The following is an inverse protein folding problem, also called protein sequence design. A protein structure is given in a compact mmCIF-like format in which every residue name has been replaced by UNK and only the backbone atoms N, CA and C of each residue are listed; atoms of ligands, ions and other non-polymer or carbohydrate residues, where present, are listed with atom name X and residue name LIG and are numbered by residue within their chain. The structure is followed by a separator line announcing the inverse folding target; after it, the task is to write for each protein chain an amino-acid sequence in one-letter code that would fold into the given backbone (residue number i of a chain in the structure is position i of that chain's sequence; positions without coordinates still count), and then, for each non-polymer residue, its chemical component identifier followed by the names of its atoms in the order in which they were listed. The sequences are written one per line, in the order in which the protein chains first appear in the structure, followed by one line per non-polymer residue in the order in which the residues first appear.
data_IF_352959443805
#
_entry.id   IF_352959443805
#
_cell.length_a   1.000
_cell.length_b   1.000
_cell.length_c   1.000
_cell.angle_alpha   90.00
_cell.angle_beta   90.00
_cell.angle_gamma   90.00
#
_symmetry.space_group_name_H-M   'P 1'
#
loop_
_entity.id
_entity.type
_entity.pdbx_description
1 polymer ?
#
# COMPACT_ATOMS: atom_id res chain seq x y z
N UNK A 1 7.20 7.23 17.02
CA UNK A 1 6.02 7.90 16.05
C UNK A 1 6.66 8.28 14.72
N UNK A 2 7.66 9.15 14.78
CA UNK A 2 7.83 9.90 13.73
C UNK A 2 8.24 8.88 12.63
N UNK A 3 9.01 7.80 12.77
CA UNK A 3 9.63 6.88 11.10
C UNK A 3 7.98 6.17 11.01
N UNK A 4 7.26 6.33 11.23
CA UNK A 4 6.27 5.18 11.23
C UNK A 4 5.18 6.45 10.68
N UNK A 5 5.12 7.48 10.74
CA UNK A 5 4.94 8.37 9.79
C UNK A 5 5.07 8.78 8.55
N UNK A 6 6.24 8.93 8.47
CA UNK A 6 7.42 8.82 7.03
C UNK A 6 6.87 7.90 6.62
N UNK A 7 6.83 7.02 7.01
CA UNK A 7 7.02 5.31 6.33
C UNK A 7 5.20 5.14 5.27
N UNK A 8 4.24 5.82 6.11
CA UNK A 8 2.92 6.09 5.90
C UNK A 8 2.96 7.11 4.59
N UNK A 9 3.67 8.29 5.04
CA UNK A 9 3.49 9.03 3.75
C UNK A 9 4.11 8.70 2.85
N UNK A 10 5.29 8.02 2.44
CA UNK A 10 5.78 7.09 1.30
C UNK A 10 5.00 6.25 0.63
N UNK A 11 4.31 5.20 1.50
CA UNK A 11 3.57 4.49 0.62
C UNK A 11 2.07 5.60 0.35
N UNK A 12 1.73 6.02 0.51
CA UNK A 12 0.69 6.80 -0.08
C UNK A 12 0.91 8.07 -1.18
N UNK A 13 2.32 8.63 -1.43
CA UNK A 13 3.04 9.27 -1.85
C UNK A 13 3.07 8.31 -3.34
N UNK A 14 3.84 6.77 -3.12
CA UNK A 14 4.39 5.63 -3.78
C UNK A 14 2.56 5.48 -5.13
N UNK A 15 1.50 5.20 -3.84
CA UNK A 15 0.23 4.73 -4.21
C UNK A 15 -0.11 5.54 -5.12
N UNK A 16 -0.40 7.29 -5.24
CA UNK A 16 -0.20 8.30 -6.27
C UNK A 16 0.20 7.98 -7.38
N UNK A 17 1.58 7.76 -7.47
CA UNK A 17 2.61 7.76 -8.66
C UNK A 17 1.94 6.46 -9.24
N UNK A 18 1.62 5.42 -8.81
CA UNK A 18 1.30 4.47 -9.48
C UNK A 18 0.15 4.04 -9.74
N UNK A 19 -0.92 4.83 -8.88
CA UNK A 19 -2.15 4.97 -10.17
C UNK A 19 -2.39 5.94 -11.41
N UNK A 20 -1.34 7.42 -11.31
CA UNK A 20 -0.71 7.90 -12.28
C UNK A 20 -0.52 7.35 -13.68
N UNK A 21 0.58 6.50 -13.13
CA UNK A 21 1.28 5.58 -14.51
C UNK A 21 0.30 4.60 -14.64
N UNK A 22 -0.25 3.97 -13.97
CA UNK A 22 -1.42 2.94 -14.51
C UNK A 22 -1.98 3.63 -15.36
N UNK A 23 -2.86 4.64 -15.01
CA UNK A 23 -3.75 5.88 -16.05
C UNK A 23 -2.92 6.27 -17.65
N UNK A 24 -1.88 6.49 -17.24
CA UNK A 24 -1.23 7.10 -18.45
C UNK A 24 -0.69 5.91 -19.49
N UNK A 25 -0.52 4.72 -19.10
CA UNK A 25 -0.46 3.24 -19.33
C UNK A 25 -1.89 2.77 -20.33
N UNK A 26 -2.77 3.16 -19.32
CA UNK A 26 -3.94 2.69 -20.56
C UNK A 26 -3.83 4.06 -21.75
N UNK A 27 -4.28 5.29 -21.53
CA UNK A 27 -3.86 6.11 -22.40
C UNK A 27 -2.69 5.57 -23.55
N UNK A 28 -1.73 5.12 -23.26
CA UNK A 28 -1.21 4.96 -24.52
C UNK A 28 -1.31 3.69 -25.30
N UNK A 29 -2.15 2.52 -24.56
CA UNK A 29 -3.30 1.22 -25.15
C UNK A 29 -4.36 2.21 -25.67
N UNK A 30 -4.77 3.03 -25.01
CA UNK A 30 -6.03 3.46 -26.08
C UNK A 30 -5.34 4.61 -27.69
N UNK A 31 -4.24 5.07 -27.49
CA UNK A 31 -3.60 5.73 -28.37
C UNK A 31 -3.40 4.17 -29.88
N UNK A 32 -2.57 3.41 -28.77
CA UNK A 32 -2.01 1.82 -29.78
C UNK A 32 -3.55 1.63 -30.88
N UNK A 33 -4.56 1.56 -30.06
CA UNK A 33 -5.60 0.81 -30.48
C UNK A 33 -6.42 1.99 -31.75
N UNK A 34 -6.13 3.31 -31.64
CA UNK A 34 -7.16 4.28 -32.76
C UNK A 34 -5.56 4.19 -33.88
N UNK A 35 -4.52 4.32 -33.06
CA UNK A 35 -3.18 4.37 -34.66
C UNK A 35 -3.76 3.05 -35.28
N UNK A 36 -3.51 1.99 -34.71
CA UNK A 36 -3.67 0.28 -35.29
C UNK A 36 -5.14 0.23 -36.54
N UNK A 37 -6.35 0.71 -35.70
CA UNK A 37 -7.36 1.16 -36.92
C UNK A 37 -7.64 2.04 -37.84
N UNK A 38 -6.73 2.82 -37.43
CA UNK A 38 -6.21 3.81 -39.27
C UNK A 38 -5.32 3.15 -39.87
N UNK A 39 -4.80 2.19 -39.28
CA UNK A 39 -3.46 1.75 -40.22
C UNK A 39 -2.36 2.14 -40.25
N UNK A 40 -2.04 3.23 -38.84
CA UNK A 40 -0.90 4.00 -39.07
C UNK A 40 0.50 3.07 -38.38
N UNK A 41 -0.21 1.63 -37.97
CA UNK A 41 1.29 0.40 -37.27
C UNK A 41 0.37 -0.78 -37.83
N UNK A 42 1.31 -1.66 -37.79
CA UNK A 42 0.98 -2.70 -38.06
C UNK A 42 0.51 -3.89 -37.01
N UNK A 43 -0.24 -4.82 -37.06
CA UNK A 43 -0.45 -6.13 -36.14
C UNK A 43 0.48 -6.21 -35.09
N UNK A 44 1.49 -6.77 -35.52
CA UNK A 44 3.11 -6.64 -35.00
C UNK A 44 3.37 -5.86 -33.74
N UNK A 45 3.33 -4.83 -34.57
CA UNK A 45 3.69 -3.53 -33.27
C UNK A 45 2.90 -3.38 -32.39
N UNK A 46 1.23 -3.18 -32.62
CA UNK A 46 0.28 -3.02 -32.59
C UNK A 46 0.20 -3.90 -31.07
N UNK A 47 0.60 -5.61 -31.24
CA UNK A 47 0.25 -6.80 -30.18
C UNK A 47 1.21 -6.09 -29.16
N UNK A 48 2.98 -6.06 -29.95
CA UNK A 48 3.96 -6.22 -29.25
C UNK A 48 3.72 -4.72 -27.79
N UNK A 49 3.38 -3.72 -28.56
CA UNK A 49 3.43 -2.46 -27.30
C UNK A 49 2.21 -2.96 -26.82
N UNK A 50 1.26 -3.03 -26.40
CA UNK A 50 0.14 -3.69 -25.98
C UNK A 50 0.46 -4.42 -25.23
N UNK A 51 0.72 -5.67 -25.14
CA UNK A 51 1.43 -6.26 -24.05
C UNK A 51 2.59 -6.25 -23.15
N UNK A 52 2.85 -4.89 -23.30
CA UNK A 52 4.12 -4.53 -22.47
C UNK A 52 3.39 -3.21 -21.77
N UNK A 53 2.49 -2.99 -22.38
CA UNK A 53 1.89 -1.81 -21.25
C UNK A 53 1.07 -2.27 -20.00
N UNK A 54 0.67 -3.50 -20.94
CA UNK A 54 -0.79 -4.44 -20.15
C UNK A 54 0.06 -5.04 -19.12
N UNK A 55 1.60 -5.21 -19.42
CA UNK A 55 2.29 -6.30 -18.42
C UNK A 55 2.81 -5.39 -17.30
N UNK A 56 3.14 -4.57 -17.74
CA UNK A 56 3.88 -2.77 -16.92
C UNK A 56 2.30 -2.32 -15.61
N UNK A 57 1.38 -2.72 -16.27
CA UNK A 57 0.18 -1.94 -15.68
C UNK A 57 -0.39 -3.06 -14.52
N UNK A 58 -0.14 -4.64 -15.37
CA UNK A 58 -0.61 -5.76 -14.16
C UNK A 58 0.28 -5.71 -13.00
N UNK A 59 1.84 -5.63 -13.50
CA UNK A 59 3.07 -5.47 -12.15
C UNK A 59 2.39 -4.48 -11.06
N UNK A 60 2.10 -2.91 -11.51
CA UNK A 60 1.76 -1.92 -10.82
C UNK A 60 0.40 -2.42 -9.71
N UNK A 61 -0.93 -3.01 -10.85
CA UNK A 61 -1.92 -3.26 -9.74
C UNK A 61 -1.31 -4.12 -8.56
N UNK A 62 -1.02 -5.38 -8.88
CA UNK A 62 -0.64 -6.56 -8.41
C UNK A 62 0.53 -6.22 -7.02
N UNK A 63 1.27 -4.92 -7.16
CA UNK A 63 2.12 -4.55 -6.01
C UNK A 63 1.29 -3.51 -5.28
N UNK A 64 0.49 -2.62 -5.74
CA UNK A 64 -0.70 -2.31 -5.06
C UNK A 64 -1.59 -2.82 -4.01
N UNK A 65 -2.09 -3.85 -4.44
CA UNK A 65 -2.80 -4.63 -4.15
C UNK A 65 -1.97 -5.46 -2.59
N UNK A 66 -0.93 -6.21 -2.87
CA UNK A 66 0.09 -6.76 -1.72
C UNK A 66 0.19 -5.72 -0.78
N UNK A 67 0.58 -4.34 -1.33
CA UNK A 67 1.29 -3.09 -0.11
C UNK A 67 0.04 -2.75 0.42
N UNK A 68 -1.21 -2.74 0.33
CA UNK A 68 -2.59 -2.24 0.80
C UNK A 68 -2.83 -3.34 1.84
N UNK A 69 -2.31 -4.72 1.75
CA UNK A 69 -2.69 -5.92 2.64
C UNK A 69 -1.57 -6.04 3.88
N UNK A 70 -0.38 -5.48 3.56
CA UNK A 70 1.11 -5.26 4.44
C UNK A 70 0.72 -4.32 5.30
N UNK A 71 0.33 -2.95 5.03
CA UNK A 71 0.06 -1.37 5.43
C UNK A 71 -1.05 -1.82 6.50
N UNK A 72 -2.11 -2.83 6.18
CA UNK A 72 -3.22 -2.95 6.71
C UNK A 72 -3.27 -3.79 8.33
N UNK A 73 -1.97 -4.59 7.63
CA UNK A 73 -1.49 -5.77 9.25
C UNK A 73 -0.80 -4.82 9.64
N UNK A 74 0.10 -3.94 9.49
CA UNK A 74 1.30 -3.04 9.81
C UNK A 74 0.43 -2.38 11.18
N UNK A 75 -0.55 -1.69 10.67
CA UNK A 75 -1.56 -0.50 11.55
C UNK A 75 -2.10 -1.27 12.83
N UNK A 76 -2.59 -2.69 12.64
CA UNK A 76 -3.64 -3.54 13.35
C UNK A 76 -2.71 -4.15 14.53
N UNK A 77 -1.15 -4.44 13.75
CA UNK A 77 -0.09 -4.85 15.11
C UNK A 77 0.83 -3.89 15.76
N UNK A 78 0.31 -2.15 15.37
CA UNK A 78 1.07 -0.97 15.87
C UNK A 78 -0.30 -0.84 17.24
N UNK A 79 -1.82 -0.99 16.72
CA UNK A 79 -2.83 -0.83 17.99
C UNK A 79 -2.70 -1.69 18.81
N UNK A 80 -2.58 -3.41 18.61
CA UNK A 80 -2.58 -4.07 19.56
C UNK A 80 -1.36 -4.30 20.28
N UNK A 81 -0.35 -3.67 19.81
CA UNK A 81 1.09 -3.81 20.69
C UNK A 81 0.47 -2.39 21.63
N UNK A 82 0.06 -1.63 21.26
CA UNK A 82 -0.35 0.07 22.32
C UNK A 82 -1.29 -0.79 23.18
N UNK A 83 -1.87 -1.30 23.07
CA UNK A 83 -3.36 -1.88 24.11
C UNK A 83 -2.87 -2.53 24.73
N UNK A 84 -1.76 -3.70 24.60
CA UNK A 84 -0.93 -4.26 25.26
C UNK A 84 -0.80 -3.26 26.38
N UNK A 85 0.28 -2.87 26.04
CA UNK A 85 1.07 -1.66 26.69
C UNK A 85 0.40 -0.46 27.99
N UNK A 86 -0.71 -0.38 27.28
CA UNK A 86 -1.78 0.34 28.12
C UNK A 86 -2.26 -0.61 28.97
N UNK A 87 -2.73 -1.62 29.03
CA UNK A 87 -3.33 -2.70 29.44
C UNK A 87 -2.59 -3.27 30.99
N UNK A 88 -1.11 -3.84 30.66
CA UNK A 88 0.32 -3.83 31.57
C UNK A 88 0.31 -2.72 32.30
N UNK A 89 0.12 -1.34 31.56
CA UNK A 89 0.99 -0.17 32.85
C UNK A 89 -0.18 -0.42 33.92
N UNK A 90 -1.66 -0.37 33.33
CA UNK A 90 -2.66 -0.56 34.23
C UNK A 90 -2.74 -2.11 35.24
N UNK A 91 -2.42 -2.72 34.95
CA UNK A 91 -2.23 -4.03 35.85
C UNK A 91 -1.08 -3.44 36.53
N UNK A 92 0.83 -3.02 36.31
CA UNK A 92 1.57 -2.90 37.08
C UNK A 92 1.01 -1.80 38.19
N UNK A 93 0.65 -0.90 37.88
CA UNK A 93 0.21 -0.17 39.20
C UNK A 93 -0.76 -0.21 39.89
N UNK A 94 -1.93 -1.82 39.17
CA UNK A 94 -2.60 -2.00 40.09
C UNK A 94 -2.05 -3.02 41.53
N UNK A 95 -1.08 -3.60 40.85
CA UNK A 95 0.09 -4.33 41.94
C UNK A 95 0.77 -3.90 42.99
N UNK A 96 1.03 -2.57 42.96
CA UNK A 96 1.60 -1.85 43.38
C UNK A 96 1.25 -1.33 44.29
N UNK A 97 -0.13 -0.82 44.25
CA UNK A 97 -0.79 -0.31 44.94
C UNK A 97 -1.79 -1.41 45.98
N UNK A 98 -1.71 -3.17 45.48
CA UNK A 98 -2.44 -4.03 46.40
C UNK A 98 -1.44 -4.57 47.11
N UNK A 99 0.00 -4.23 47.43
CA UNK A 99 0.99 -4.29 48.38
C UNK A 99 1.22 -3.20 49.46
N UNK A 100 1.09 -2.33 49.31
CA UNK A 100 0.85 -0.97 49.97
C UNK A 100 -0.43 -1.16 51.17
N UNK A 101 -1.35 -1.89 50.40
CA UNK A 101 -2.58 -1.69 51.74
C UNK A 101 -2.72 -3.09 52.28
N UNK A 102 -1.78 -4.24 52.46
CA UNK A 102 -2.14 -5.48 53.07
C UNK A 102 -0.56 -5.12 54.23
N UNK A 103 -0.52 -3.87 54.63
CA UNK A 103 0.54 -3.79 55.75
C UNK A 103 0.20 -3.19 57.03
N UNK A 104 -1.04 -3.06 57.52
CA UNK A 104 -1.48 -2.53 58.56
C UNK A 104 -1.94 -3.61 59.53
#
# INVERSE_FOLDING_TARGET
MKGLEEKLQESITNKKHDSKRITELQGQIDKLEERFVLNEITKEQFEKFTQKYEQERSQLVNENDKSLIISSNLEKAVEKGLDIVQNISKIGCSSDYAKKQNNI
#
